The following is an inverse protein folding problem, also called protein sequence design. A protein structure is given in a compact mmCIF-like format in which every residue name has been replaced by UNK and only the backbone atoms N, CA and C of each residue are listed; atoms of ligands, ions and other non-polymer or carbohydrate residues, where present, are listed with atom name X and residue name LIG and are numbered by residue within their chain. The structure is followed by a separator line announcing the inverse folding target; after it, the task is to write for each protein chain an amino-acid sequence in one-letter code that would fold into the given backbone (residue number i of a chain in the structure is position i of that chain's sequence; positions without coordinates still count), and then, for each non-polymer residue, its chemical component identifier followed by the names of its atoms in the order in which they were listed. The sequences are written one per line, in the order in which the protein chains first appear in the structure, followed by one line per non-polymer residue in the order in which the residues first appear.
data_IF_322402955076
#
_entry.id   IF_322402955076
#
_cell.length_a   1.000
_cell.length_b   1.000
_cell.length_c   1.000
_cell.angle_alpha   90.00
_cell.angle_beta   90.00
_cell.angle_gamma   90.00
#
_symmetry.space_group_name_H-M   'P 1'
#
loop_
_entity.id
_entity.type
_entity.pdbx_description
1 polymer ?
#
# COMPACT_ATOMS: atom_id res chain seq x y z
N UNK A 1 9.86 -3.25 17.00
CA UNK A 1 10.48 -5.21 16.73
C UNK A 1 11.55 -5.19 15.72
N UNK A 2 11.75 -4.61 14.55
CA UNK A 2 12.69 -5.53 13.85
C UNK A 2 14.19 -4.85 14.72
N UNK A 3 14.57 -4.01 14.98
CA UNK A 3 15.02 -3.15 15.20
C UNK A 3 16.11 -3.63 16.49
N UNK A 4 15.04 -3.87 17.95
CA UNK A 4 15.57 -4.63 19.20
C UNK A 4 15.77 -6.24 18.23
N UNK A 5 14.94 -6.87 17.87
CA UNK A 5 14.91 -8.38 16.85
C UNK A 5 16.77 -8.15 16.91
N UNK A 6 17.13 -7.17 15.74
CA UNK A 6 18.19 -7.21 15.48
C UNK A 6 19.78 -7.28 16.13
N UNK A 7 19.49 -5.94 17.31
CA UNK A 7 20.28 -6.03 18.31
C UNK A 7 20.15 -7.31 18.93
N UNK A 8 19.33 -8.02 19.41
CA UNK A 8 19.39 -9.23 20.52
C UNK A 8 20.19 -10.18 19.75
N UNK A 9 20.64 -10.24 18.77
CA UNK A 9 21.09 -11.35 17.60
C UNK A 9 22.48 -11.20 18.37
N UNK A 10 22.93 -10.51 18.96
CA UNK A 10 24.04 -9.85 18.80
C UNK A 10 24.48 -9.58 20.80
N UNK A 11 23.26 -9.86 21.54
CA UNK A 11 23.38 -9.78 22.44
C UNK A 11 23.89 -10.98 23.25
N UNK A 12 24.16 -11.19 24.63
CA UNK A 12 24.52 -12.17 25.65
C UNK A 12 23.29 -12.62 26.15
N UNK A 13 22.92 -14.10 26.01
CA UNK A 13 21.71 -14.50 26.68
C UNK A 13 20.61 -14.83 25.85
N UNK A 14 19.15 -14.47 26.85
CA UNK A 14 17.93 -14.76 25.59
C UNK A 14 16.57 -13.17 25.99
N UNK A 15 16.18 -13.03 25.26
CA UNK A 15 15.68 -11.62 24.79
C UNK A 15 14.10 -12.25 24.59
N UNK A 16 13.05 -11.49 25.15
CA UNK A 16 11.69 -11.75 25.23
C UNK A 16 11.18 -10.32 24.62
N UNK A 17 10.78 -10.31 22.82
CA UNK A 17 9.96 -9.24 22.92
C UNK A 17 8.64 -9.37 22.86
N UNK A 18 7.75 -8.64 24.14
CA UNK A 18 6.31 -8.37 24.46
C UNK A 18 5.94 -7.54 23.49
N UNK A 19 4.43 -7.61 22.96
CA UNK A 19 3.67 -6.58 21.98
C UNK A 19 4.24 -6.42 20.75
N UNK A 20 5.26 -7.73 20.26
CA UNK A 20 5.79 -7.45 19.22
C UNK A 20 4.87 -7.37 17.60
N UNK A 21 5.15 -7.00 16.92
CA UNK A 21 4.27 -6.27 15.37
C UNK A 21 4.47 -7.43 14.84
N UNK A 22 3.55 -8.10 13.92
CA UNK A 22 3.09 -9.34 13.67
C UNK A 22 3.36 -9.32 12.03
N UNK A 23 3.89 -8.05 11.37
CA UNK A 23 3.90 -8.28 9.78
C UNK A 23 4.80 -9.11 9.29
N UNK A 24 4.15 -9.34 7.80
CA UNK A 24 5.07 -10.13 6.88
C UNK A 24 6.72 -9.47 7.11
N UNK A 25 6.65 -8.09 6.57
CA UNK A 25 7.96 -7.71 6.87
C UNK A 25 9.08 -7.84 8.15
N UNK A 26 8.11 -8.51 9.63
CA UNK A 26 9.13 -8.66 10.33
C UNK A 26 9.47 -9.95 10.58
N UNK A 27 8.49 -10.95 9.95
CA UNK A 27 8.70 -12.81 9.66
C UNK A 27 9.74 -12.52 8.53
N UNK A 28 9.98 -11.42 7.63
CA UNK A 28 10.99 -11.65 6.62
C UNK A 28 12.25 -11.05 7.32
N UNK A 29 12.34 -10.34 8.08
CA UNK A 29 13.34 -9.90 9.16
C UNK A 29 14.11 -10.99 9.90
N UNK A 30 13.09 -11.42 10.71
CA UNK A 30 13.48 -13.18 11.55
C UNK A 30 14.23 -14.03 10.60
N UNK A 31 13.99 -14.09 9.36
CA UNK A 31 13.61 -15.02 8.50
C UNK A 31 15.66 -15.10 7.65
N UNK A 32 15.59 -13.71 7.32
CA UNK A 32 16.64 -13.46 6.75
C UNK A 32 18.37 -13.38 8.02
N UNK A 33 17.66 -13.05 9.34
CA UNK A 33 18.41 -13.51 10.69
C UNK A 33 19.02 -15.07 10.59
N UNK A 34 17.55 -15.77 10.85
CA UNK A 34 17.86 -17.13 10.83
C UNK A 34 18.42 -17.72 9.76
N UNK A 35 18.30 -17.17 8.39
CA UNK A 35 19.52 -17.97 7.29
C UNK A 35 21.08 -17.19 7.67
N UNK A 36 21.24 -16.39 8.40
CA UNK A 36 22.46 -15.99 8.82
C UNK A 36 22.77 -16.73 10.20
N UNK A 37 22.10 -17.84 10.61
CA UNK A 37 22.38 -18.62 11.84
C UNK A 37 21.35 -18.00 13.11
N UNK A 38 21.03 -16.92 12.70
CA UNK A 38 20.33 -16.17 14.22
C UNK A 38 19.00 -17.39 15.25
N UNK A 39 19.04 -17.63 15.79
CA UNK A 39 17.67 -18.54 16.46
C UNK A 39 17.05 -17.50 17.37
N UNK A 40 15.57 -16.87 16.59
CA UNK A 40 14.58 -16.49 16.43
C UNK A 40 13.46 -17.51 16.78
N UNK A 41 12.94 -17.16 17.30
CA UNK A 41 11.15 -17.96 17.31
C UNK A 41 10.03 -17.19 17.44
N UNK A 42 8.47 -17.54 17.25
CA UNK A 42 7.10 -16.65 16.99
C UNK A 42 7.22 -15.71 16.91
N UNK A 43 8.53 -14.96 15.22
CA UNK A 43 7.78 -14.24 14.53
C UNK A 43 6.57 -14.32 14.08
N UNK A 44 6.14 -13.22 13.72
CA UNK A 44 4.54 -12.91 13.34
C UNK A 44 3.40 -13.83 14.63
N UNK A 45 4.22 -13.54 15.62
CA UNK A 45 3.01 -13.62 16.85
C UNK A 45 3.63 -12.52 17.64
N UNK A 46 2.55 -11.63 18.83
CA UNK A 46 2.66 -10.93 19.62
C UNK A 46 4.20 -10.92 20.12
N UNK A 47 4.86 -12.39 20.48
CA UNK A 47 5.82 -12.59 21.29
C UNK A 47 7.20 -13.32 20.59
N UNK A 48 8.02 -12.31 20.37
CA UNK A 48 9.23 -13.08 19.95
C UNK A 48 10.45 -13.66 21.06
N UNK A 49 10.83 -14.41 20.61
CA UNK A 49 12.01 -14.90 21.55
C UNK A 49 13.62 -15.23 20.56
N UNK A 50 14.57 -14.47 21.22
CA UNK A 50 16.02 -14.34 20.29
C UNK A 50 16.70 -14.81 21.36
N UNK A 51 17.53 -15.55 20.94
CA UNK A 51 18.70 -15.84 21.79
C UNK A 51 20.46 -15.85 21.14
N UNK A 52 20.23 -14.60 22.21
CA UNK A 52 22.30 -14.04 21.47
C UNK A 52 23.11 -14.82 21.54
N UNK A 53 23.97 -14.26 20.76
CA UNK A 53 25.04 -15.09 20.30
C UNK A 53 26.06 -14.50 20.68
N UNK A 54 26.09 -13.59 21.63
CA UNK A 54 27.16 -12.51 22.14
C UNK A 54 27.60 -11.81 20.76
N UNK A 55 28.79 -11.80 21.44
CA UNK A 55 30.15 -10.99 20.55
C UNK A 55 29.73 -11.29 19.00
N UNK A 56 29.52 -10.83 18.04
CA UNK A 56 29.72 -11.04 16.49
C UNK A 56 31.03 -11.11 16.29
N UNK A 57 31.75 -11.89 16.44
CA UNK A 57 32.84 -12.03 15.49
C UNK A 57 33.08 -13.41 15.17
N UNK A 58 34.01 -13.96 13.91
CA UNK A 58 33.87 -14.79 13.60
C UNK A 58 33.50 -16.80 14.64
N UNK A 59 33.74 -16.88 15.43
CA UNK A 59 33.06 -17.80 16.59
C UNK A 59 32.09 -17.13 17.14
N UNK A 60 30.94 -16.31 16.55
CA UNK A 60 29.72 -16.41 16.59
C UNK A 60 28.42 -16.99 15.85
N UNK A 61 28.98 -17.96 14.82
CA UNK A 61 28.19 -19.11 14.09
C UNK A 61 27.27 -18.14 13.20
N UNK A 62 27.58 -16.86 13.08
CA UNK A 62 26.78 -15.93 12.13
C UNK A 62 27.91 -15.86 10.88
N UNK A 63 26.89 -16.50 9.80
CA UNK A 63 27.40 -16.64 8.08
C UNK A 63 26.95 -15.98 7.68
N UNK A 64 27.65 -14.95 6.49
CA UNK A 64 26.93 -14.77 5.34
C UNK A 64 26.00 -15.28 4.63
N UNK A 65 25.06 -15.00 3.74
CA UNK A 65 23.97 -15.60 2.95
C UNK A 65 23.63 -15.07 1.88
N UNK A 66 23.28 -15.74 1.31
CA UNK A 66 21.44 -15.57 -0.11
C UNK A 66 20.54 -15.57 0.26
N UNK A 67 19.63 -14.34 0.58
CA UNK A 67 18.13 -14.22 0.91
C UNK A 67 17.43 -13.08 -0.18
N UNK A 68 15.96 -13.91 -0.27
CA UNK A 68 15.60 -13.19 -1.45
C UNK A 68 14.47 -12.31 -0.77
N UNK A 69 14.10 -10.91 -0.90
CA UNK A 69 13.38 -10.19 -0.62
C UNK A 69 11.81 -10.36 -1.26
N UNK A 70 11.19 -10.85 0.07
CA UNK A 70 9.52 -11.11 0.10
C UNK A 70 9.03 -9.93 -1.17
N UNK A 71 7.97 -10.51 -1.90
CA UNK A 71 7.09 -9.22 -2.58
C UNK A 71 6.72 -8.17 -1.99
N UNK A 72 6.57 -7.00 -2.72
CA UNK A 72 5.66 -5.98 -1.74
C UNK A 72 4.21 -6.14 -1.98
N UNK A 73 3.81 -6.42 -0.61
CA UNK A 73 2.13 -6.67 -0.51
C UNK A 73 1.23 -5.41 -0.36
N UNK A 74 1.88 -4.44 -0.37
CA UNK A 74 1.52 -3.04 -0.42
C UNK A 74 1.15 -2.19 -1.82
N UNK A 75 2.25 -2.73 -2.77
CA UNK A 75 2.17 -2.85 -3.99
C UNK A 75 1.25 -3.56 -4.83
N UNK A 76 1.53 -5.12 -4.38
CA UNK A 76 0.65 -5.89 -4.67
C UNK A 76 -1.21 -5.69 -4.37
N UNK A 77 -1.69 -4.79 -2.85
CA UNK A 77 -2.48 -4.35 -3.09
C UNK A 77 -2.71 -2.61 -3.83
N UNK A 78 -2.11 -2.06 -4.29
CA UNK A 78 -2.11 -0.87 -5.04
C UNK A 78 -2.52 -1.21 -6.14
N UNK A 79 -1.75 -2.38 -6.71
CA UNK A 79 -2.05 -3.11 -8.29
C UNK A 79 -3.60 -3.57 -8.53
N UNK A 80 -3.64 -4.58 -7.24
CA UNK A 80 -4.93 -4.91 -7.00
C UNK A 80 -6.62 -3.53 -6.98
N UNK A 81 -6.06 -3.01 -6.29
CA UNK A 81 -7.00 -1.24 -6.23
C UNK A 81 -7.33 -0.87 -7.53
N UNK A 82 -6.16 -1.10 -8.17
CA UNK A 82 -6.40 0.29 -9.10
C UNK A 82 -6.98 -1.33 -10.39
N UNK A 83 -7.06 -2.34 -10.63
CA UNK A 83 -7.38 -3.20 -11.34
C UNK A 83 -9.03 -3.03 -11.12
N UNK A 84 -9.72 -3.04 -9.84
CA UNK A 84 -10.75 -2.71 -9.23
C UNK A 84 -11.27 -1.86 -9.88
N UNK A 85 -10.49 -0.46 -9.70
CA UNK A 85 -10.80 1.15 -10.41
C UNK A 85 -11.05 1.17 -11.48
N UNK A 86 -10.40 0.99 -12.37
CA UNK A 86 -10.24 1.02 -14.08
C UNK A 86 -9.84 -0.13 -14.51
N UNK A 87 -9.39 -1.68 -14.30
CA UNK A 87 -9.23 -2.52 -15.31
C UNK A 87 -10.13 -3.46 -15.23
N UNK A 88 -10.48 -3.67 -17.02
CA UNK A 88 -11.47 -4.95 -17.25
C UNK A 88 -11.08 -6.48 -16.59
N UNK A 89 -9.67 -6.89 -16.48
CA UNK A 89 -9.20 -7.82 -15.75
C UNK A 89 -7.56 -7.59 -15.67
N UNK A 90 -6.95 -7.52 -14.40
CA UNK A 90 -5.92 -7.79 -13.90
C UNK A 90 -5.27 -8.33 -13.17
N UNK A 91 -4.47 -9.23 -13.31
CA UNK A 91 -3.83 -10.16 -12.98
C UNK A 91 -2.31 -9.51 -12.36
N UNK A 92 -2.00 -9.65 -10.94
CA UNK A 92 -1.00 -9.67 -9.78
C UNK A 92 -0.24 -10.64 -10.07
N UNK A 93 0.92 -10.96 -10.40
CA UNK A 93 1.68 -11.95 -10.38
C UNK A 93 3.03 -12.05 -9.68
N UNK A 94 3.58 -13.07 -9.02
CA UNK A 94 4.81 -13.39 -8.00
C UNK A 94 4.69 -12.17 -7.09
N UNK A 95 2.95 -12.43 -6.02
CA UNK A 95 2.79 -11.63 -5.12
C UNK A 95 2.34 -12.88 -3.79
N UNK A 96 1.78 -12.40 -2.35
CA UNK A 96 1.63 -13.31 -1.30
C UNK A 96 0.58 -13.42 -1.17
N UNK A 97 -0.82 -13.96 -1.87
CA UNK A 97 -1.76 -13.71 -1.56
C UNK A 97 -2.50 -13.90 0.09
N UNK A 98 -1.54 -14.88 0.85
CA UNK A 98 -1.86 -14.59 2.42
C UNK A 98 -1.61 -13.70 3.00
N UNK A 99 -0.35 -12.69 2.55
CA UNK A 99 -0.34 -11.79 3.08
C UNK A 99 -1.14 -10.68 2.90
N UNK A 100 -2.02 -10.29 2.23
CA UNK A 100 -2.50 -9.12 1.64
C UNK A 100 -4.37 -10.16 2.13
N UNK A 101 -4.37 -10.97 3.08
CA UNK A 101 -5.92 -11.45 2.97
C UNK A 101 -7.12 -10.44 3.61
N UNK A 102 -6.43 -9.45 4.43
CA UNK A 102 -7.73 -8.25 4.76
C UNK A 102 -7.95 -7.37 3.74
N UNK A 103 -7.29 -7.64 2.66
CA UNK A 103 -7.61 -6.53 1.63
C UNK A 103 -8.43 -7.36 0.27
N UNK A 104 -7.99 -8.57 0.54
CA UNK A 104 -8.91 -9.85 -0.27
C UNK A 104 -10.42 -9.98 0.29
N UNK A 105 -10.53 -10.26 1.47
CA UNK A 105 -11.95 -9.78 2.09
C UNK A 105 -12.58 -9.16 2.12
N UNK A 106 -11.78 -7.34 2.37
CA UNK A 106 -12.32 -6.21 2.26
C UNK A 106 -13.04 -6.15 0.51
N UNK A 107 -12.46 -6.99 -0.76
CA UNK A 107 -12.94 -6.35 -1.69
C UNK A 107 -13.94 -7.20 -2.29
N UNK A 108 -13.99 -8.34 -1.33
CA UNK A 108 -14.98 -9.31 -1.32
C UNK A 108 -16.12 -8.53 -0.68
N UNK A 109 -16.65 -8.09 0.45
CA UNK A 109 -17.36 -7.14 1.08
C UNK A 109 -17.54 -5.79 -0.06
N UNK A 110 -16.90 -5.19 -0.66
CA UNK A 110 -17.18 -4.26 -1.99
C UNK A 110 -17.84 -4.69 -3.01
N UNK A 111 -17.91 -5.99 -2.89
CA UNK A 111 -18.41 -6.25 -4.76
C UNK A 111 -17.90 -6.59 -5.49
N UNK A 112 -16.60 -6.86 -5.36
CA UNK A 112 -15.27 -6.46 -6.64
C UNK A 112 -14.74 -7.97 -6.32
N UNK A 113 -15.34 -8.26 -7.42
CA UNK A 113 -14.64 -9.98 -8.07
C UNK A 113 -12.82 -10.19 -8.06
N UNK A 114 -12.85 -11.25 -7.32
CA UNK A 114 -11.41 -11.59 -7.30
C UNK A 114 -11.43 -12.73 -7.08
N UNK A 115 -10.10 -13.56 -7.66
CA UNK A 115 -10.07 -14.89 -7.81
C UNK A 115 -8.29 -15.11 -7.62
N UNK A 116 -8.32 -15.65 -6.18
CA UNK A 116 -6.89 -16.10 -5.90
C UNK A 116 -6.31 -17.12 -6.31
N UNK A 117 -5.07 -17.22 -6.99
CA UNK A 117 -4.12 -18.23 -6.75
C UNK A 117 -3.10 -18.34 -6.04
N UNK A 118 -2.25 -19.41 -6.33
CA UNK A 118 -0.84 -19.49 -5.22
C UNK A 118 -0.14 -18.40 -5.26
N UNK A 119 0.14 -17.99 -6.25
CA UNK A 119 1.15 -16.80 -6.15
C UNK A 119 0.47 -15.15 -6.99
N UNK A 120 -0.49 -15.68 -7.88
CA UNK A 120 -1.31 -14.39 -8.00
C UNK A 120 -2.97 -13.84 -7.55
N UNK A 121 -3.11 -12.70 -8.00
CA UNK A 121 -4.49 -12.32 -7.85
C UNK A 121 -5.10 -11.59 -8.99
N UNK A 122 -6.14 -12.16 -9.33
CA UNK A 122 -6.93 -11.46 -10.20
C UNK A 122 -8.07 -10.94 -10.10
N UNK A 123 -8.14 -9.65 -10.55
CA UNK A 123 -9.07 -8.35 -9.87
C UNK A 123 -9.91 -8.24 -11.46
N UNK A 124 -11.15 -8.32 -11.58
CA UNK A 124 -12.15 -7.34 -12.43
C UNK A 124 -12.34 -6.12 -11.56
N UNK A 125 -12.74 -5.12 -13.20
CA UNK A 125 -12.92 -4.11 -12.36
C UNK A 125 -14.21 -3.56 -12.35
N UNK A 126 -14.92 -2.86 -11.75
CA UNK A 126 -16.10 -2.28 -11.23
C UNK A 126 -16.46 -1.22 -11.43
N UNK A 127 -17.90 -0.77 -12.13
CA UNK A 127 -18.59 0.27 -12.31
C UNK A 127 -19.24 1.21 -10.98
N UNK A 128 -18.94 0.05 -9.68
CA UNK A 128 -19.13 0.88 -8.44
C UNK A 128 -18.69 -0.14 -7.44
N UNK A 129 -19.22 0.20 -6.28
CA UNK A 129 -18.77 -0.77 -4.80
C UNK A 129 -19.91 -0.23 -3.97
N UNK A 130 -20.13 -1.66 -2.87
CA UNK A 130 -21.01 -0.97 -1.74
C UNK A 130 -20.04 -0.05 -0.70
N UNK A 131 -20.93 0.31 0.26
CA UNK A 131 -20.66 1.31 1.42
C UNK A 131 -19.77 -0.03 2.19
N UNK A 132 -18.71 0.80 3.10
CA UNK A 132 -18.53 -0.27 3.93
C UNK A 132 -17.47 0.41 5.38
N UNK A 133 -17.55 0.45 6.04
CA UNK A 133 -16.29 0.43 7.59
C UNK A 133 -15.82 -0.23 7.93
N UNK A 134 -14.06 0.32 7.43
CA UNK A 134 -13.30 -0.34 7.49
C UNK A 134 -12.23 0.45 8.91
N UNK A 135 -11.56 -0.10 9.59
CA UNK A 135 -10.51 0.32 10.67
C UNK A 135 -9.21 0.20 10.25
N UNK A 136 -8.14 0.19 9.99
CA UNK A 136 -6.92 0.81 10.21
C UNK A 136 -6.56 0.35 11.64
N UNK A 137 -5.47 -1.09 11.04
CA UNK A 137 -4.78 -1.83 12.62
C UNK A 137 -3.95 -2.19 12.36
N UNK A 138 -2.89 -2.94 13.35
CA UNK A 138 -1.44 -3.82 13.33
C UNK A 138 -2.23 -4.99 12.29
N UNK A 139 -1.31 -5.35 11.67
CA UNK A 139 -1.16 -6.82 10.87
C UNK A 139 -1.96 -7.40 11.61
N UNK A 140 -2.68 -8.94 11.42
CA UNK A 140 -2.85 -8.91 9.85
C UNK A 140 -4.22 -7.74 9.96
N UNK A 141 -4.78 -7.29 10.19
CA UNK A 141 -6.00 -6.14 10.09
C UNK A 141 -5.48 -5.81 8.75
N UNK A 142 -6.56 -4.70 8.10
CA UNK A 142 -6.48 -4.07 7.24
C UNK A 142 -5.31 -2.97 7.36
N UNK A 143 -3.80 -3.06 6.61
CA UNK A 143 -2.53 -1.91 6.29
C UNK A 143 -3.28 -0.27 6.59
N UNK A 144 -2.80 0.54 6.98
CA UNK A 144 -2.95 2.05 6.86
C UNK A 144 -1.76 2.18 5.75
N UNK A 145 -0.99 1.44 5.26
CA UNK A 145 -0.31 2.07 3.83
C UNK A 145 -1.24 1.86 2.96
N UNK A 146 -2.18 1.00 2.84
CA UNK A 146 -3.64 0.67 1.55
C UNK A 146 -4.79 1.91 1.85
N UNK A 147 -5.05 2.38 2.85
CA UNK A 147 -6.09 3.11 3.06
C UNK A 147 -6.28 4.18 1.96
N UNK A 148 -5.16 4.85 2.13
CA UNK A 148 -5.54 5.98 0.91
C UNK A 148 -5.70 5.05 -0.73
N UNK A 149 -5.05 4.07 -1.15
CA UNK A 149 -5.69 3.73 -2.57
C UNK A 149 -7.05 2.90 -2.39
N UNK A 150 -7.43 2.77 -0.90
CA UNK A 150 -8.86 1.65 -0.92
C UNK A 150 -9.44 3.29 -1.05
N UNK A 151 -9.71 4.03 -0.61
CA UNK A 151 -10.14 5.56 -0.72
C UNK A 151 -10.65 5.82 -2.04
N UNK A 152 -9.89 5.55 -2.60
CA UNK A 152 -9.99 6.41 -4.17
C UNK A 152 -10.86 5.32 -4.79
N UNK A 153 -11.11 4.02 -4.53
CA UNK A 153 -12.11 3.28 -5.27
C UNK A 153 -13.19 3.28 -4.25
N UNK A 154 -13.16 3.49 -3.21
CA UNK A 154 -14.66 4.01 -2.05
C UNK A 154 -15.34 5.02 -2.97
N UNK A 155 -14.19 6.27 -3.97
CA UNK A 155 -14.98 7.19 -4.37
C UNK A 155 -16.09 6.84 -5.76
N UNK A 156 -15.96 5.78 -6.32
CA UNK A 156 -16.71 5.13 -6.91
C UNK A 156 -18.04 4.39 -6.80
N UNK A 157 -17.78 4.63 -4.98
CA UNK A 157 -19.83 3.60 -4.06
C UNK A 157 -20.80 4.45 -4.41
N UNK A 158 -21.48 3.46 -4.03
CA UNK A 158 -23.05 3.99 -4.13
C UNK A 158 -23.02 4.13 -2.46
N UNK A 159 -22.74 4.94 -2.10
CA UNK A 159 -23.50 5.38 -0.15
C UNK A 159 -22.48 6.38 0.63
N UNK A 160 -22.27 6.00 1.73
CA UNK A 160 -20.92 6.25 2.70
C UNK A 160 -20.53 5.56 3.17
N UNK A 161 -19.01 5.69 2.99
CA UNK A 161 -18.24 4.54 3.69
C UNK A 161 -17.51 5.57 4.27
N UNK A 162 -16.87 4.56 5.63
CA UNK A 162 -15.87 5.17 6.69
C UNK A 162 -14.33 4.56 7.21
N UNK A 163 -13.47 5.07 6.48
CA UNK A 163 -12.05 4.46 6.93
C UNK A 163 -11.84 5.32 8.27
N UNK A 164 -11.26 4.61 9.38
CA UNK A 164 -10.83 4.97 10.63
C UNK A 164 -9.28 4.41 10.97
N UNK A 165 -8.26 5.13 10.90
CA UNK A 165 -6.71 4.53 11.03
C UNK A 165 -6.69 5.08 12.35
N UNK A 166 -6.21 3.95 12.71
CA UNK A 166 -5.67 3.87 14.40
C UNK A 166 -4.62 3.57 14.52
N UNK A 167 -3.85 3.70 13.55
CA UNK A 167 -2.32 3.65 13.57
C UNK A 167 -2.07 4.81 13.25
N UNK A 168 -1.85 5.53 12.46
CA UNK A 168 -1.93 7.10 11.53
C UNK A 168 -3.11 7.75 11.73
N UNK A 169 -3.76 8.59 12.82
CA UNK A 169 -5.07 9.13 12.72
C UNK A 169 -5.07 10.27 11.89
N UNK A 170 -3.46 11.14 11.93
CA UNK A 170 -3.98 12.37 11.10
C UNK A 170 -2.97 12.38 9.73
N UNK A 171 -3.22 10.61 9.24
CA UNK A 171 -2.84 10.25 7.48
C UNK A 171 -3.80 10.47 7.00
N UNK A 172 -4.29 11.44 6.69
CA UNK A 172 -5.71 12.02 5.82
C UNK A 172 -5.15 13.51 4.85
N UNK A 173 -3.69 13.68 4.60
CA UNK A 173 -3.05 15.01 3.79
C UNK A 173 -4.00 14.60 2.53
N UNK A 174 -3.91 13.28 1.90
CA UNK A 174 -4.72 12.67 0.37
C UNK A 174 -6.07 13.95 0.02
N UNK A 175 -7.10 14.34 1.06
CA UNK A 175 -8.16 14.40 1.60
C UNK A 175 -8.49 15.61 0.90
N UNK A 176 -7.43 16.59 1.01
CA UNK A 176 -7.76 17.77 0.47
C UNK A 176 -7.53 18.00 -1.35
N UNK A 177 -6.87 16.67 -1.65
CA UNK A 177 -6.51 16.88 -2.90
C UNK A 177 -7.21 16.39 -3.81
N UNK A 178 -8.19 14.87 -2.94
CA UNK A 178 -9.49 14.29 -3.49
C UNK A 178 -10.63 15.29 -3.90
N UNK A 179 -10.54 16.14 -2.78
CA UNK A 179 -11.73 17.21 -2.89
C UNK A 179 -11.32 18.23 -4.40
N UNK A 180 -10.15 18.19 -4.70
CA UNK A 180 -9.87 18.84 -6.09
C UNK A 180 -10.51 17.90 -7.33
N UNK A 181 -10.76 16.73 -7.13
CA UNK A 181 -11.28 15.99 -8.42
C UNK A 181 -12.56 15.84 -8.44
N UNK A 182 -13.18 16.82 -7.06
CA UNK A 182 -14.95 16.88 -6.75
C UNK A 182 -15.07 16.05 -5.70
N UNK A 183 -13.94 14.72 -5.29
CA UNK A 183 -15.20 13.90 -4.05
C UNK A 183 -15.18 14.27 -2.84
N UNK A 184 -16.61 13.63 -2.68
CA UNK A 184 -17.24 14.14 -1.44
C UNK A 184 -16.56 13.63 -0.15
N UNK A 185 -15.46 13.94 0.45
CA UNK A 185 -14.61 13.47 1.78
C UNK A 185 -14.59 14.49 2.78
N UNK A 186 -14.61 14.00 3.96
CA UNK A 186 -13.90 14.76 4.93
C UNK A 186 -13.54 14.15 6.16
N UNK A 187 -12.87 14.66 7.14
CA UNK A 187 -12.42 14.00 8.10
C UNK A 187 -13.14 14.28 9.22
N UNK A 188 -13.38 13.37 10.32
CA UNK A 188 -14.13 13.54 11.73
C UNK A 188 -13.08 13.22 12.90
N UNK A 189 -11.99 13.40 13.80
CA UNK A 189 -11.04 12.61 14.24
C UNK A 189 -10.65 12.02 13.73
N UNK A 190 -10.22 10.65 13.94
CA UNK A 190 -9.10 9.49 13.69
C UNK A 190 -9.84 9.15 12.32
N UNK A 191 -11.16 9.43 11.75
CA UNK A 191 -12.22 8.62 10.76
C UNK A 191 -11.91 9.77 9.65
N UNK A 192 -11.99 8.59 8.21
CA UNK A 192 -12.73 9.88 6.83
C UNK A 192 -14.14 9.31 6.37
N UNK A 193 -15.24 10.45 6.36
CA UNK A 193 -16.19 9.57 5.65
C UNK A 193 -15.82 10.05 3.71
N UNK A 194 -16.34 9.18 3.19
CA UNK A 194 -16.53 9.45 1.82
C UNK A 194 -17.71 8.98 1.27
N UNK A 195 -18.35 10.22 0.67
CA UNK A 195 -19.56 10.10 0.15
C UNK A 195 -19.43 9.41 -1.39
N UNK A 196 -19.45 8.25 -1.98
CA UNK A 196 -19.22 7.83 -2.99
C UNK A 196 -20.09 8.17 -4.39
N UNK A 197 -20.06 7.88 -5.25
CA UNK A 197 -20.62 8.54 -6.81
C UNK A 197 -20.89 9.67 -7.15
N UNK A 198 -19.61 10.78 -6.54
CA UNK A 198 -19.29 11.87 -7.11
C UNK A 198 -18.53 11.88 -8.64
N UNK A 199 -19.20 11.91 -9.89
CA UNK A 199 -17.87 11.93 -10.67
C UNK A 199 -16.24 12.70 -10.25
N UNK A 200 -15.60 12.00 -10.53
CA UNK A 200 -14.10 12.52 -10.18
C UNK A 200 -13.86 13.61 -11.66
N UNK A 201 -13.37 14.65 -11.56
CA UNK A 201 -12.70 15.51 -12.73
C UNK A 201 -11.40 15.89 -12.62
N UNK A 202 -10.57 15.63 -13.78
CA UNK A 202 -9.17 15.76 -13.72
C UNK A 202 -8.53 17.09 -12.84
N UNK A 203 -7.46 17.39 -12.57
CA UNK A 203 -6.62 18.25 -12.29
C UNK A 203 -5.50 18.36 -11.40
N UNK A 204 -4.90 19.02 -11.12
CA UNK A 204 -3.93 19.58 -10.74
C UNK A 204 -3.49 19.11 -9.53
N UNK A 205 -2.67 18.22 -9.10
CA UNK A 205 -2.76 18.10 -7.67
C UNK A 205 -1.45 17.49 -7.09
N UNK A 206 -1.21 17.67 -5.55
CA UNK A 206 0.14 17.53 -4.94
C UNK A 206 0.26 16.53 -4.10
N UNK A 207 1.21 15.47 -4.27
CA UNK A 207 1.44 14.24 -3.23
C UNK A 207 2.07 14.93 -2.35
N UNK A 208 1.89 14.41 -1.44
CA UNK A 208 1.69 14.64 0.44
C UNK A 208 3.07 13.69 0.72
N UNK A 209 2.54 12.46 0.75
CA UNK A 209 3.52 10.89 1.17
C UNK A 209 3.18 10.04 -0.10
N UNK A 210 4.02 9.01 0.31
CA UNK A 210 4.37 7.99 -0.90
C UNK A 210 2.64 7.59 -1.05
N UNK A 211 2.20 7.13 -0.23
CA UNK A 211 0.49 6.49 -0.12
C UNK A 211 -0.42 7.50 -0.28
N UNK A 212 -0.18 8.43 -0.52
CA UNK A 212 -0.85 9.49 -0.57
C UNK A 212 -0.88 10.00 -2.31
N UNK A 213 0.34 9.56 -2.77
CA UNK A 213 0.48 9.89 -4.71
C UNK A 213 -0.20 8.46 -4.95
N UNK A 214 -0.14 7.24 -4.96
CA UNK A 214 -0.75 6.29 -5.19
C UNK A 214 -2.46 6.04 -5.41
N UNK A 215 -3.08 6.93 -4.10
CA UNK A 215 -4.25 7.42 -3.92
C UNK A 215 -4.65 8.30 -5.38
N UNK A 216 -3.66 9.34 -5.19
CA UNK A 216 -4.36 10.23 -6.42
C UNK A 216 -3.70 9.87 -7.91
N UNK A 217 -2.92 9.26 -7.69
CA UNK A 217 -2.63 8.04 -9.22
C UNK A 217 -3.98 7.36 -9.35
N UNK A 218 -4.32 6.76 -8.27
CA UNK A 218 -6.01 5.58 -9.18
C UNK A 218 -7.16 6.66 -9.09
N UNK A 219 -6.94 7.69 -8.51
CA UNK A 219 -8.35 8.58 -8.45
C UNK A 219 -8.10 8.94 -10.03
N UNK A 220 -6.99 9.60 -10.62
CA UNK A 220 -6.93 10.23 -11.61
C UNK A 220 -6.85 9.15 -12.84
N UNK A 221 -6.70 8.05 -12.67
CA UNK A 221 -7.40 7.01 -13.53
C UNK A 221 -8.56 6.87 -14.26
N UNK A 222 -9.59 6.86 -13.50
CA UNK A 222 -11.08 7.44 -13.46
C UNK A 222 -11.70 8.72 -13.66
N UNK A 223 -10.83 9.56 -13.32
CA UNK A 223 -11.24 11.14 -13.60
C UNK A 223 -11.82 11.47 -15.06
N UNK A 224 -12.57 12.31 -15.10
CA UNK A 224 -12.74 13.04 -16.47
C UNK A 224 -11.87 13.69 -16.86
N UNK A 225 -10.95 13.87 -18.24
CA UNK A 225 -9.92 14.85 -18.42
C UNK A 225 -8.58 14.54 -17.92
N UNK A 226 -7.51 15.51 -17.78
CA UNK A 226 -6.42 15.53 -17.67
C UNK A 226 -6.22 15.48 -16.57
N UNK A 227 -5.62 14.53 -15.26
CA UNK A 227 -4.55 15.11 -13.84
C UNK A 227 -3.42 14.94 -13.88
N UNK A 228 -2.67 16.25 -13.42
CA UNK A 228 -1.70 16.29 -13.32
C UNK A 228 -0.91 15.82 -11.75
N UNK A 229 -0.93 14.75 -11.58
CA UNK A 229 -0.07 14.93 -10.05
C UNK A 229 1.64 15.57 -9.65
N UNK A 230 1.53 16.33 -8.97
CA UNK A 230 3.24 17.08 -8.88
C UNK A 230 3.66 16.47 -7.41
N UNK A 231 4.83 16.43 -7.28
CA UNK A 231 5.73 15.96 -6.04
C UNK A 231 5.83 14.45 -6.28
N UNK A 232 5.73 13.99 -7.59
CA UNK A 232 5.89 12.36 -7.29
C UNK A 232 7.49 11.72 -6.95
N UNK A 233 8.34 12.75 -6.74
CA UNK A 233 9.32 12.17 -5.36
C UNK A 233 8.81 11.54 -4.52
N UNK A 234 8.05 11.83 -3.68
CA UNK A 234 6.79 10.93 -2.92
C UNK A 234 6.69 9.48 -3.52
N UNK A 235 6.04 9.07 -4.52
CA UNK A 235 5.96 8.08 -5.07
C UNK A 235 6.91 7.27 -5.29
N UNK A 236 7.89 7.71 -5.74
CA UNK A 236 9.11 6.46 -6.48
C UNK A 236 9.96 6.35 -5.42
N UNK A 237 9.55 6.63 -3.86
CA UNK A 237 10.13 6.14 -2.61
C UNK A 237 9.82 4.63 -2.53
N UNK A 238 8.74 4.16 -3.09
CA UNK A 238 8.32 3.01 -2.73
C UNK A 238 7.36 2.53 -4.28
N UNK A 239 7.01 3.02 -5.24
CA UNK A 239 6.76 2.47 -6.57
C UNK A 239 7.74 3.04 -7.43
N UNK A 240 8.27 1.41 -8.18
CA UNK A 240 9.39 1.30 -9.11
C UNK A 240 8.21 1.49 -10.63
N UNK A 241 8.61 2.23 -11.43
CA UNK A 241 8.19 2.69 -12.60
C UNK A 241 6.20 2.90 -12.59
N UNK A 242 5.75 3.41 -12.17
CA UNK A 242 4.25 3.23 -11.59
C UNK A 242 3.80 3.47 -13.11
N UNK A 243 3.66 4.38 -13.87
CA UNK A 243 3.88 4.93 -14.99
C UNK A 243 3.80 3.98 -15.69
N UNK A 244 4.86 3.10 -15.97
CA UNK A 244 4.69 2.04 -16.90
C UNK A 244 4.11 0.76 -16.77
N UNK A 245 4.30 0.07 -15.25
CA UNK A 245 3.30 -0.97 -15.22
C UNK A 245 1.77 -0.53 -15.40
N UNK A 246 1.29 0.90 -15.49
CA UNK A 246 -0.18 0.97 -15.42
C UNK A 246 0.00 1.24 -17.40
N UNK A 247 0.96 1.70 -17.96
CA UNK A 247 0.77 1.66 -19.22
C UNK A 247 0.11 0.44 -20.01
N UNK A 248 1.57 -0.61 -19.49
CA UNK A 248 1.55 -2.16 -19.85
C UNK A 248 -0.09 -2.67 -19.29
N UNK A 249 -0.89 -2.18 -18.55
CA UNK A 249 -2.38 -2.73 -18.64
C UNK A 249 -3.10 -1.30 -19.27
N UNK A 250 -2.98 -1.39 -19.95
CA UNK A 250 -3.50 -0.07 -21.03
C UNK A 250 -4.02 1.24 -20.33
N UNK A 251 -3.16 1.64 -18.94
CA UNK A 251 -4.29 2.97 -18.39
C UNK A 251 -2.82 4.15 -19.53
N UNK A 252 -3.53 5.49 -19.98
CA UNK A 252 -2.83 6.55 -20.46
C UNK A 252 -2.42 7.56 -19.49
N UNK A 253 -1.24 6.98 -18.87
CA UNK A 253 -0.78 7.47 -17.93
C UNK A 253 1.04 8.01 -18.54
N UNK A 254 1.88 9.16 -18.22
CA UNK A 254 3.12 9.42 -19.00
C UNK A 254 4.06 10.02 -17.27
N UNK A 255 5.09 9.99 -17.40
CA UNK A 255 5.62 10.90 -16.75
C UNK A 255 6.41 11.41 -17.72
N UNK A 256 6.07 13.08 -17.31
CA UNK A 256 6.99 14.46 -18.25
C UNK A 256 7.73 15.12 -16.60
N UNK A 257 8.92 16.17 -17.59
CA UNK A 257 9.08 17.22 -16.96
C UNK A 257 8.72 17.74 -17.00
N UNK A 258 9.12 19.04 -15.75
CA UNK A 258 8.69 20.06 -15.68
C UNK A 258 8.29 21.22 -16.61
N UNK A 259 9.59 21.12 -17.63
CA UNK A 259 9.76 21.72 -18.78
C UNK A 259 9.08 21.68 -19.83
N UNK A 260 8.91 20.08 -20.10
CA UNK A 260 7.60 19.76 -20.90
C UNK A 260 6.36 19.90 -20.50
N UNK A 261 5.86 20.08 -19.41
CA UNK A 261 4.64 20.65 -18.93
C UNK A 261 4.23 22.24 -19.23
N UNK A 262 5.52 23.02 -19.04
CA UNK A 262 5.21 24.50 -19.72
C UNK A 262 5.06 24.37 -21.37
N UNK A 263 5.51 23.55 -22.14
CA UNK A 263 5.28 23.40 -23.39
C UNK A 263 3.77 22.82 -23.73
N UNK A 264 3.84 21.99 -23.07
CA UNK A 264 1.62 21.05 -23.31
C UNK A 264 0.63 22.17 -23.20
N UNK A 265 0.90 23.08 -22.19
CA UNK A 265 -0.02 24.34 -22.13
C UNK A 265 -0.08 25.18 -22.65
N UNK A 266 1.07 25.37 -23.42
CA UNK A 266 1.28 26.16 -24.39
C UNK A 266 0.34 26.02 -25.83
N UNK A 267 0.41 24.72 -26.06
CA UNK A 267 -0.26 24.04 -27.32
C UNK A 267 -2.18 23.99 -27.00
N UNK A 268 -2.30 24.30 -25.60
CA UNK A 268 -4.09 23.85 -25.40
C UNK A 268 -4.28 25.56 -25.78
N UNK A 269 -3.40 26.30 -25.71
CA UNK A 269 -3.96 27.81 -25.54
C UNK A 269 -4.03 28.74 -26.82
N UNK A 270 -3.27 28.03 -27.60
CA UNK A 270 -3.53 28.43 -29.22
C UNK A 270 -4.96 27.43 -29.98
#
# INVERSE_FOLDING_TARGET
TQNVMMAAVGAEGETIIEGAACEPEVQSTASFLRAMGATIDGDGTPVVRIKGRGRLDQGSGLEGGSFEIPPDRIETGTYALAGAIAGEQVIVEGCRPSENLALLHQLEQLGVPVEVGESTITIQGVESVAPVAVSMLPYPAFPTDLQGPLMALLCLGRGVSLITDKVFPDRFNHLSELRRFGARVRKEGPTAIIEGGAPLSGAKVMASDLRASACLVLAGLVADGVTHVNRIYHLQRGYERMEEKLCQLGARVERISEHDLERDTDKERV
#
